data_IF_128648789378
#
_entry.id   IF_128648789378
#
_cell.length_a   1.000
_cell.length_b   1.000
_cell.length_c   1.000
_cell.angle_alpha   90.00
_cell.angle_beta   90.00
_cell.angle_gamma   90.00
#
_symmetry.space_group_name_H-M   'P 1'
#
loop_
_entity.id
_entity.type
_entity.pdbx_description
1 polymer ?
#
# COMPACT_ATOMS: atom_id res chain seq x y z
N UNK A 1 -8.19 11.58 9.82
CA UNK A 1 -7.43 11.25 8.63
C UNK A 1 -8.33 10.11 8.32
N UNK A 2 -8.58 10.57 6.92
CA UNK A 2 -9.70 9.62 6.07
C UNK A 2 -8.38 8.36 5.52
N UNK A 3 -9.14 6.75 5.67
CA UNK A 3 -8.17 5.69 5.24
C UNK A 3 -7.89 5.65 3.66
N UNK A 4 -8.22 6.38 2.80
CA UNK A 4 -7.66 6.53 1.80
C UNK A 4 -5.97 7.43 1.72
N UNK A 5 -5.77 8.11 2.64
CA UNK A 5 -5.03 8.89 2.96
C UNK A 5 -4.16 7.93 3.84
N UNK A 6 -4.24 7.57 4.67
CA UNK A 6 -3.76 6.52 5.47
C UNK A 6 -2.68 5.37 4.34
N UNK A 7 -3.67 4.69 3.58
CA UNK A 7 -3.30 3.81 2.34
C UNK A 7 -2.28 4.66 1.75
N UNK A 8 -2.08 5.47 1.45
CA UNK A 8 -1.56 6.45 0.26
C UNK A 8 -0.34 6.28 1.19
N UNK A 9 -0.27 6.96 2.57
CA UNK A 9 1.06 6.98 3.17
C UNK A 9 1.95 5.42 3.51
N UNK A 10 0.55 4.60 4.37
CA UNK A 10 1.42 3.05 4.04
C UNK A 10 1.89 2.74 2.90
N UNK A 11 1.40 2.53 1.93
CA UNK A 11 2.35 1.82 0.80
C UNK A 11 3.27 2.65 0.51
N UNK A 12 3.43 3.80 0.22
CA UNK A 12 4.14 4.54 -0.13
C UNK A 12 6.32 4.60 1.08
N UNK A 13 5.41 4.25 2.17
CA UNK A 13 6.45 4.20 3.53
C UNK A 13 7.00 2.95 3.41
N UNK A 14 6.38 1.89 3.68
CA UNK A 14 6.77 0.94 3.29
C UNK A 14 7.37 0.20 2.04
N UNK A 15 7.11 0.49 0.88
CA UNK A 15 7.43 0.91 -0.27
C UNK A 15 9.16 1.18 -0.39
N UNK A 16 9.00 2.52 0.30
CA UNK A 16 10.81 3.22 0.31
C UNK A 16 11.49 2.30 1.26
N UNK A 17 10.78 2.15 1.98
CA UNK A 17 11.83 1.56 3.51
C UNK A 17 12.55 0.24 3.30
N UNK A 18 11.64 -0.48 2.10
CA UNK A 18 12.21 -1.49 1.85
C UNK A 18 13.72 -1.39 0.58
N UNK A 19 13.28 -0.09 -0.34
CA UNK A 19 14.28 0.15 -1.69
C UNK A 19 13.34 0.08 -2.61
N UNK A 20 11.86 -0.49 -2.86
CA UNK A 20 11.47 -0.58 -3.97
C UNK A 20 10.70 0.52 -4.58
N UNK A 21 10.93 0.46 -6.44
CA UNK A 21 10.31 1.70 -7.11
C UNK A 21 8.62 0.77 -7.10
N UNK A 22 7.85 2.15 -7.77
CA UNK A 22 6.59 1.84 -8.31
C UNK A 22 6.43 0.75 -9.00
N UNK A 23 7.16 0.29 -10.02
CA UNK A 23 7.04 -0.67 -11.18
C UNK A 23 7.66 -1.95 -10.33
N UNK A 24 8.43 -1.88 -9.57
CA UNK A 24 8.84 -3.23 -8.73
C UNK A 24 7.80 -4.03 -8.05
N UNK A 25 6.81 -2.72 -7.27
CA UNK A 25 5.63 -3.14 -6.35
C UNK A 25 4.66 -3.85 -7.67
N UNK A 26 4.31 -2.80 -8.55
CA UNK A 26 3.20 -3.12 -9.43
C UNK A 26 3.47 -4.15 -10.31
N UNK A 27 4.37 -5.00 -10.50
CA UNK A 27 5.26 -6.42 -11.06
C UNK A 27 5.12 -7.32 -9.68
N UNK A 28 5.39 -7.22 -8.69
CA UNK A 28 5.08 -7.72 -7.48
C UNK A 28 4.07 -8.27 -7.04
N UNK A 29 2.94 -7.30 -7.31
CA UNK A 29 1.65 -7.30 -6.98
C UNK A 29 0.72 -7.64 -8.36
N UNK A 30 1.29 -8.24 -9.09
CA UNK A 30 0.61 -8.31 -10.61
C UNK A 30 -0.55 -7.08 -10.82
N UNK A 31 -0.09 -6.23 -11.45
CA UNK A 31 -0.61 -4.93 -11.33
C UNK A 31 -0.53 -3.57 -12.15
N UNK A 32 -0.97 -2.82 -12.92
CA UNK A 32 -0.48 -1.58 -13.81
C UNK A 32 0.67 -0.91 -12.61
N UNK A 33 1.44 -0.39 -13.05
CA UNK A 33 2.37 0.95 -12.29
C UNK A 33 1.54 2.41 -12.21
N UNK A 34 0.82 2.61 -13.00
CA UNK A 34 -0.27 3.89 -12.77
C UNK A 34 -1.06 3.16 -11.86
N UNK A 35 -1.69 2.15 -11.55
CA UNK A 35 -2.82 1.46 -10.36
C UNK A 35 -1.68 2.20 -9.07
N UNK A 36 -0.60 1.75 -8.62
CA UNK A 36 0.37 1.91 -7.82
C UNK A 36 0.72 3.39 -7.50
N UNK A 37 0.69 4.23 -8.54
CA UNK A 37 0.96 5.86 -8.49
C UNK A 37 -0.35 6.03 -8.43
N UNK A 38 -1.38 5.80 -8.61
CA UNK A 38 -2.65 6.17 -8.36
C UNK A 38 -3.02 6.25 -6.85
N UNK A 39 -2.67 4.99 -6.04
CA UNK A 39 -2.95 4.92 -4.88
C UNK A 39 -1.94 5.30 -4.17
N UNK A 40 -0.90 5.43 -4.26
CA UNK A 40 0.18 7.21 -3.33
C UNK A 40 -0.35 8.22 -3.76
N UNK A 41 -0.79 8.33 -4.97
CA UNK A 41 -1.51 9.65 -4.92
C UNK A 41 -2.61 10.03 -4.29
N UNK A 42 -3.36 9.07 -3.88
CA UNK A 42 -5.15 9.55 -2.97
C UNK A 42 -5.64 9.52 -4.43
N UNK A 43 -6.06 8.91 -5.36
CA UNK A 43 -6.36 9.11 -6.47
C UNK A 43 -7.44 8.13 -6.60
N UNK A 44 -7.31 6.88 -6.46
CA UNK A 44 -7.61 5.36 -6.32
C UNK A 44 -7.71 4.86 -4.82
N UNK A 45 -9.06 3.65 -4.80
CA UNK A 45 -8.80 2.68 -3.33
C UNK A 45 -8.47 1.80 -3.79
N UNK A 46 -7.87 0.42 -3.09
CA UNK A 46 -7.59 -0.54 -3.22
C UNK A 46 -8.95 -1.49 -2.99
N UNK A 47 -9.18 -2.37 -3.75
CA UNK A 47 -10.08 -3.51 -2.97
C UNK A 47 -9.26 -4.15 -1.92
N UNK A 48 -9.82 -5.12 -1.22
CA UNK A 48 -9.22 -6.13 -0.48
C UNK A 48 -8.45 -6.93 -1.08
N UNK A 49 -8.32 -7.53 -1.90
CA UNK A 49 -7.42 -8.48 -2.93
C UNK A 49 -6.39 -7.84 -3.21
N UNK A 50 -6.01 -6.63 -3.14
CA UNK A 50 -5.13 -5.64 -3.73
C UNK A 50 -3.88 -5.65 -2.46
N UNK A 51 -4.61 -5.07 -1.03
CA UNK A 51 -3.87 -4.98 0.10
C UNK A 51 -3.46 -6.19 0.37
N UNK A 52 -4.33 -6.97 -0.08
CA UNK A 52 -3.31 -8.51 0.36
C UNK A 52 -2.05 -8.46 -0.65
N UNK A 53 -2.25 -8.47 -1.45
CA UNK A 53 -0.89 -8.20 -2.69
C UNK A 53 -0.09 -7.86 -2.07
N UNK A 54 -0.27 -6.08 -2.02
CA UNK A 54 0.54 -5.64 -1.24
C UNK A 54 1.12 -5.92 0.11
N UNK A 55 0.31 -6.41 0.56
CA UNK A 55 1.22 -6.91 2.12
C UNK A 55 2.01 -7.90 2.03
N UNK A 56 1.62 -8.82 1.13
CA UNK A 56 2.72 -9.99 0.65
C UNK A 56 4.21 -9.26 0.33
N UNK A 57 3.97 -8.64 -1.22
CA UNK A 57 5.22 -7.88 -1.41
C UNK A 57 5.79 -7.28 -0.48
N UNK A 58 5.30 -7.02 0.34
CA UNK A 58 6.05 -6.14 1.22
C UNK A 58 6.29 -7.25 2.90
N UNK A 59 5.68 -8.59 2.70
CA UNK A 59 6.50 -9.57 3.46
C UNK A 59 5.85 -9.47 4.60
N UNK A 60 4.96 -8.71 4.95
CA UNK A 60 4.25 -8.30 6.15
C UNK A 60 2.97 -9.52 6.01
N UNK A 61 2.21 -9.71 7.60
CA UNK A 61 0.48 -9.55 7.44
C UNK A 61 -0.19 -8.84 6.54
N UNK A 62 -1.33 -8.86 6.22
CA UNK A 62 -2.47 -8.15 6.20
C UNK A 62 -3.18 -7.48 7.27
N UNK A 63 -2.89 -8.05 8.08
CA UNK A 63 -2.95 -7.75 9.81
C UNK A 63 -2.21 -6.53 10.24
N UNK A 64 -0.89 -6.76 9.88
CA UNK A 64 0.04 -5.44 9.88
C UNK A 64 -0.25 -4.84 9.63
N UNK A 65 -0.43 -4.94 8.27
CA UNK A 65 -0.87 -3.69 7.14
C UNK A 65 -2.28 -2.58 7.60
N UNK A 66 -2.94 -3.87 7.95
CA UNK A 66 -4.27 -2.54 9.05
C UNK A 66 -3.93 -2.02 10.11
N UNK A 67 -3.33 -3.33 11.03
CA UNK A 67 -2.72 -2.20 12.42
C UNK A 67 -1.86 -0.89 12.04
N UNK A 68 -0.93 -1.02 10.77
CA UNK A 68 -0.36 0.22 10.27
C UNK A 68 -1.26 1.45 10.01
N UNK A 69 -2.51 1.35 9.57
CA UNK A 69 -3.41 2.11 9.05
C UNK A 69 -4.17 2.47 10.44
N UNK A 70 -4.27 1.95 11.02
CA UNK A 70 -4.92 2.26 12.47
C UNK A 70 -4.08 3.41 13.29
N UNK A 71 -2.66 2.65 13.60
CA UNK A 71 -1.55 3.58 14.35
C UNK A 71 -1.83 4.91 13.09
N UNK A 72 -1.65 5.03 12.09
CA UNK A 72 -1.38 6.38 11.24
C UNK A 72 -2.71 7.08 11.12
N UNK A 73 -3.99 6.79 11.49
CA UNK A 73 -5.50 7.64 11.49
C UNK A 73 -5.85 7.40 13.19
N UNK A 74 -4.59 7.52 13.77
CA UNK A 74 -4.43 7.39 15.31
C UNK A 74 -5.74 6.65 15.90
N UNK A 75 -6.40 5.48 15.36
CA UNK A 75 -7.16 4.72 15.92
C UNK A 75 -7.01 3.49 17.11
#
# INVERSE_FOLDING_TARGET
MELKEAISIVIKQERKKIGMSQEELAHLCNIDRTYISLLERKKRRPTLDVIFRISYSFHIKPSTFVKMLEDTMHL
#
